data_IF_177809089734
#
_entry.id   IF_177809089734
#
_cell.length_a   1.000
_cell.length_b   1.000
_cell.length_c   1.000
_cell.angle_alpha   90.00
_cell.angle_beta   90.00
_cell.angle_gamma   90.00
#
_symmetry.space_group_name_H-M   'P 1'
#
loop_
_entity.id
_entity.type
_entity.pdbx_description
1 polymer ?
#
# COMPACT_ATOMS: atom_id res chain seq x y z
N UNK A 1 -17.58 -14.47 76.87
CA UNK A 1 -17.33 -12.92 76.97
C UNK A 1 -16.21 -12.35 77.25
N UNK A 2 -15.17 -11.97 76.46
CA UNK A 2 -13.90 -11.45 76.70
C UNK A 2 -13.88 -10.84 75.10
N UNK A 3 -14.32 -8.68 75.46
CA UNK A 3 -14.06 -8.50 74.28
C UNK A 3 -12.12 -7.98 74.52
N UNK A 4 -11.48 -8.07 73.02
CA UNK A 4 -10.11 -7.88 72.97
C UNK A 4 -10.27 -6.28 72.04
N UNK A 5 -9.72 -5.16 72.64
CA UNK A 5 -9.58 -3.88 71.53
C UNK A 5 -8.16 -4.06 71.45
N UNK A 6 -8.13 -3.36 69.92
CA UNK A 6 -6.91 -3.29 69.43
C UNK A 6 -6.54 -1.99 68.43
N UNK A 7 -6.05 -1.43 69.66
CA UNK A 7 -5.36 -0.01 68.83
C UNK A 7 -4.33 -0.01 68.00
N UNK A 8 -4.65 1.00 67.18
CA UNK A 8 -3.59 0.90 65.57
C UNK A 8 -2.06 2.08 66.09
N UNK A 9 -1.08 1.37 65.67
CA UNK A 9 0.18 1.85 65.74
C UNK A 9 0.22 2.66 64.49
N UNK A 10 0.58 3.69 64.60
CA UNK A 10 0.90 4.65 63.42
C UNK A 10 2.70 4.72 63.56
N UNK A 11 2.85 4.19 62.31
CA UNK A 11 4.06 4.42 61.55
C UNK A 11 4.28 5.28 60.71
N UNK A 12 4.90 6.84 61.43
CA UNK A 12 5.79 7.75 61.02
C UNK A 12 6.76 7.40 59.78
N UNK A 13 6.79 7.59 58.34
CA UNK A 13 7.93 7.07 57.92
C UNK A 13 8.28 8.40 57.09
N UNK A 14 9.26 9.17 57.40
CA UNK A 14 9.97 10.38 56.71
C UNK A 14 10.23 9.98 55.71
N UNK A 15 9.59 10.85 54.56
CA UNK A 15 10.53 10.74 53.07
C UNK A 15 11.29 12.20 52.46
N UNK A 16 12.55 11.32 52.61
CA UNK A 16 13.67 12.20 52.03
C UNK A 16 13.42 12.33 50.81
N UNK A 17 12.88 13.85 50.36
CA UNK A 17 12.83 14.69 48.33
C UNK A 17 14.19 14.62 48.66
N UNK A 18 14.58 13.66 47.75
CA UNK A 18 16.20 14.48 47.04
C UNK A 18 15.79 14.69 45.62
N UNK A 19 16.52 15.96 45.53
CA UNK A 19 15.59 16.46 44.35
C UNK A 19 17.32 16.18 43.00
N UNK A 20 16.55 15.61 42.15
CA UNK A 20 17.04 15.06 40.88
C UNK A 20 16.62 16.37 39.66
N UNK A 21 17.68 17.28 39.03
CA UNK A 21 17.57 17.99 38.41
C UNK A 21 17.40 16.91 37.29
N UNK A 22 16.00 17.26 36.59
CA UNK A 22 15.71 16.86 35.03
C UNK A 22 16.32 18.09 34.20
N UNK A 23 17.54 17.51 33.67
CA UNK A 23 17.84 17.52 32.41
C UNK A 23 17.07 16.98 31.76
N UNK A 24 15.62 17.54 30.69
CA UNK A 24 15.55 17.04 29.59
C UNK A 24 16.27 17.29 28.04
N UNK A 25 17.32 15.96 28.05
CA UNK A 25 17.36 16.03 26.48
C UNK A 25 16.05 15.82 25.48
N UNK A 26 15.85 16.33 24.43
CA UNK A 26 14.99 16.70 23.67
C UNK A 26 15.52 15.50 22.87
N UNK A 27 15.23 14.36 22.57
CA UNK A 27 15.44 13.10 21.80
C UNK A 27 14.09 13.49 20.77
N UNK A 28 15.00 14.11 19.36
CA UNK A 28 14.30 14.34 18.39
C UNK A 28 14.36 12.71 17.61
N UNK A 29 13.17 12.07 17.97
CA UNK A 29 13.11 11.00 17.25
C UNK A 29 13.00 10.01 15.33
N UNK A 30 13.12 11.90 14.57
CA UNK A 30 13.65 11.67 13.26
C UNK A 30 14.85 11.30 13.09
N UNK A 31 15.68 10.48 13.29
CA UNK A 31 17.10 10.48 12.94
C UNK A 31 17.22 8.93 12.16
N UNK A 32 16.65 8.65 10.53
CA UNK A 32 17.27 7.55 9.87
C UNK A 32 17.89 8.63 8.91
N UNK A 33 18.46 9.28 9.66
CA UNK A 33 19.52 10.29 8.75
C UNK A 33 21.17 9.69 8.41
N UNK A 34 20.84 8.61 8.14
CA UNK A 34 21.93 7.63 7.45
C UNK A 34 22.08 8.06 5.82
N UNK A 35 23.64 8.61 5.59
CA UNK A 35 23.72 8.89 4.05
C UNK A 35 23.56 8.14 3.59
N UNK A 36 22.62 7.83 2.59
CA UNK A 36 22.32 6.55 1.46
C UNK A 36 23.27 6.59 0.51
N UNK A 37 24.26 5.36 0.41
CA UNK A 37 25.33 5.67 -0.42
C UNK A 37 23.90 4.22 -1.29
N UNK A 38 24.19 4.43 -2.49
CA UNK A 38 23.60 3.48 -3.59
C UNK A 38 24.04 1.88 -3.50
N UNK A 39 24.26 1.49 -2.18
CA UNK A 39 24.03 0.29 -1.95
C UNK A 39 23.21 -0.32 -0.94
N UNK A 40 22.33 -1.66 -1.43
CA UNK A 40 21.31 -1.64 -0.34
C UNK A 40 21.39 -1.98 0.80
N UNK A 41 20.42 -1.50 1.80
CA UNK A 41 20.84 -1.69 3.81
C UNK A 41 21.44 -2.26 3.82
N UNK A 42 22.25 -2.85 4.30
CA UNK A 42 23.05 -3.93 4.95
C UNK A 42 22.39 -4.37 6.08
N UNK A 43 22.12 -6.02 5.85
CA UNK A 43 21.19 -6.74 6.89
C UNK A 43 21.55 -6.23 8.16
N UNK A 44 22.80 -5.99 8.72
CA UNK A 44 23.47 -5.01 10.02
C UNK A 44 22.74 -4.58 10.31
N UNK A 45 21.93 -3.24 9.88
CA UNK A 45 21.01 -2.05 10.06
C UNK A 45 19.83 -2.31 10.61
N UNK A 46 19.12 -3.44 10.27
CA UNK A 46 18.22 -3.67 11.35
C UNK A 46 17.69 -3.74 12.37
N UNK A 47 16.76 -3.59 13.33
CA UNK A 47 16.91 -3.86 15.35
C UNK A 47 16.35 -5.49 14.78
N UNK A 48 16.93 -5.56 16.17
CA UNK A 48 16.33 -7.30 16.13
C UNK A 48 14.86 -7.65 16.38
N UNK A 49 14.18 -8.49 16.10
CA UNK A 49 12.78 -8.85 16.34
C UNK A 49 12.21 -8.43 17.80
N UNK A 50 11.77 -7.82 18.23
CA UNK A 50 11.01 -7.59 19.53
C UNK A 50 11.33 -6.51 20.19
N UNK A 51 12.51 -5.40 19.21
CA UNK A 51 13.42 -4.42 19.91
C UNK A 51 12.22 -3.56 20.61
N UNK A 52 11.29 -3.40 20.22
CA UNK A 52 9.96 -2.67 20.76
C UNK A 52 8.86 -3.50 20.81
N UNK A 53 7.46 -3.48 22.01
CA UNK A 53 6.44 -3.84 21.77
C UNK A 53 5.77 -3.70 20.73
N UNK A 54 5.20 -4.83 19.64
CA UNK A 54 3.92 -4.58 18.83
C UNK A 54 3.21 -3.32 19.35
N UNK A 55 2.56 -2.19 18.85
CA UNK A 55 1.33 -1.68 19.22
C UNK A 55 0.61 -1.60 18.28
N UNK A 56 -0.69 -1.65 18.35
CA UNK A 56 -2.00 -1.19 17.58
C UNK A 56 -2.88 -0.09 17.85
N UNK A 57 -2.10 0.87 16.84
CA UNK A 57 -2.46 2.32 17.01
C UNK A 57 -3.19 2.68 15.65
N UNK A 58 -4.33 2.41 15.46
CA UNK A 58 -5.52 2.62 14.68
C UNK A 58 -5.88 4.51 14.47
N UNK A 59 -5.34 4.68 13.32
CA UNK A 59 -5.83 6.50 13.22
C UNK A 59 -7.23 6.80 12.97
N UNK A 60 -7.31 7.86 13.70
CA UNK A 60 -9.16 8.52 13.43
C UNK A 60 -9.16 9.49 12.03
N UNK A 61 -10.30 8.91 11.78
CA UNK A 61 -10.26 9.84 9.72
C UNK A 61 -10.86 10.77 10.94
N UNK A 62 -10.38 12.06 10.23
CA UNK A 62 -11.48 13.27 10.44
C UNK A 62 -11.91 13.82 9.12
N UNK A 63 -11.28 13.69 8.01
CA UNK A 63 -11.81 13.95 6.77
C UNK A 63 -10.50 15.23 6.35
N UNK A 64 -11.25 16.04 5.36
CA UNK A 64 -10.63 17.21 5.04
C UNK A 64 -11.58 18.21 5.19
N UNK A 65 -11.09 19.39 5.80
CA UNK A 65 -12.39 21.09 6.26
C UNK A 65 -11.96 21.59 4.96
N UNK A 66 -12.83 22.45 4.37
CA UNK A 66 -12.97 22.93 3.27
C UNK A 66 -11.84 23.88 2.40
N UNK A 67 -11.47 24.07 1.66
CA UNK A 67 -10.20 24.66 1.02
C UNK A 67 -9.09 24.34 2.09
N UNK A 68 -9.04 22.88 2.57
CA UNK A 68 -7.63 21.91 2.87
C UNK A 68 -7.29 21.23 1.56
N UNK A 69 -6.29 20.91 1.50
CA UNK A 69 -5.35 20.03 0.63
C UNK A 69 -4.22 19.61 1.11
N UNK A 70 -3.74 17.95 0.47
CA UNK A 70 -2.27 17.56 0.87
C UNK A 70 -1.08 18.69 0.33
N UNK A 71 -0.27 18.76 0.95
CA UNK A 71 0.78 19.68 1.08
C UNK A 71 1.52 19.11 -0.22
N UNK A 72 1.93 19.95 -1.28
CA UNK A 72 2.91 19.37 -2.33
C UNK A 72 4.16 20.27 -2.40
N UNK A 73 5.56 19.95 -2.33
CA UNK A 73 6.60 21.01 -2.49
C UNK A 73 6.40 22.48 -3.56
N UNK A 74 7.43 23.25 -2.84
CA UNK A 74 6.86 24.24 -4.09
C UNK A 74 7.20 23.83 -5.28
N UNK A 75 6.70 24.76 -6.17
CA UNK A 75 6.86 24.73 -7.37
C UNK A 75 5.39 23.79 -7.77
N UNK A 76 4.49 23.09 -7.16
CA UNK A 76 3.23 22.43 -7.39
C UNK A 76 1.85 23.18 -6.67
N UNK A 77 1.21 22.76 -7.80
CA UNK A 77 -0.25 23.24 -7.10
C UNK A 77 -1.28 21.76 -6.47
N UNK A 78 -2.15 21.87 -5.92
CA UNK A 78 -2.86 20.29 -5.12
C UNK A 78 -4.32 20.83 -5.31
N UNK A 79 -5.41 20.02 -6.56
CA UNK A 79 -6.05 20.67 -6.35
C UNK A 79 -7.10 19.54 -6.60
N UNK A 80 -8.70 19.59 -5.69
CA UNK A 80 -9.12 18.50 -6.00
C UNK A 80 -9.77 17.92 -7.46
N UNK A 81 -9.33 17.29 -7.72
CA UNK A 81 -9.55 16.70 -9.43
C UNK A 81 -11.66 15.62 -8.93
N UNK A 82 -12.19 15.00 -8.29
CA UNK A 82 -13.03 14.92 -8.39
C UNK A 82 -13.43 14.35 -6.45
N UNK A 83 -14.59 14.40 -5.86
CA UNK A 83 -15.37 13.50 -4.78
C UNK A 83 -16.39 13.06 -4.78
N UNK A 84 -16.86 12.67 -3.77
CA UNK A 84 -17.92 11.64 -3.39
C UNK A 84 -18.41 10.44 -4.39
N UNK A 85 -16.83 10.35 -4.36
CA UNK A 85 -16.63 8.53 -4.96
C UNK A 85 -16.63 7.39 -3.25
N UNK A 86 -16.61 5.81 -3.45
CA UNK A 86 -16.92 5.48 -2.27
C UNK A 86 -15.32 4.41 -2.41
N UNK A 87 -14.80 4.78 -1.43
CA UNK A 87 -13.23 4.17 -1.32
C UNK A 87 -12.59 3.95 -2.99
N UNK A 88 -12.23 5.40 -3.07
CA UNK A 88 -11.29 5.15 -4.77
C UNK A 88 -9.91 4.51 -4.24
N UNK A 89 -9.90 3.05 -5.04
CA UNK A 89 -8.59 2.70 -4.42
C UNK A 89 -7.49 2.32 -5.59
N UNK A 90 -7.67 2.25 -6.80
CA UNK A 90 -6.49 2.09 -8.29
C UNK A 90 -7.58 3.02 -9.34
N UNK A 91 -6.71 3.62 -9.64
CA UNK A 91 -6.45 4.59 -11.23
C UNK A 91 -5.95 4.36 -12.16
N UNK A 92 -6.74 3.99 -13.32
CA UNK A 92 -6.24 3.65 -14.48
C UNK A 92 -6.33 4.40 -15.71
N UNK A 93 -5.44 5.40 -16.05
CA UNK A 93 -5.56 6.27 -17.00
C UNK A 93 -5.02 5.51 -18.27
N UNK A 94 -6.11 5.78 -19.47
CA UNK A 94 -6.51 5.17 -20.56
C UNK A 94 -5.47 5.64 -21.61
N UNK A 95 -4.61 5.27 -22.93
CA UNK A 95 -4.19 6.09 -23.93
C UNK A 95 -5.65 7.15 -24.58
N UNK A 96 -6.40 6.69 -24.66
CA UNK A 96 -7.51 8.16 -24.55
C UNK A 96 -7.96 9.46 -24.11
N UNK A 97 -7.14 9.15 -22.89
CA UNK A 97 -7.26 9.79 -21.48
C UNK A 97 -8.50 9.93 -21.08
N UNK A 98 -9.18 8.64 -21.05
CA UNK A 98 -10.00 8.09 -20.07
C UNK A 98 -9.65 7.83 -18.46
N UNK A 99 -10.22 7.97 -17.98
CA UNK A 99 -9.37 7.95 -16.23
C UNK A 99 -10.80 6.74 -15.64
N UNK A 100 -10.15 5.71 -15.44
CA UNK A 100 -11.51 4.43 -14.32
C UNK A 100 -10.34 4.43 -12.88
N UNK A 101 -11.66 4.39 -12.34
CA UNK A 101 -11.35 4.25 -10.78
C UNK A 101 -12.19 2.90 -10.21
N UNK A 102 -11.56 2.53 -9.84
CA UNK A 102 -12.17 1.01 -9.14
C UNK A 102 -12.20 1.39 -7.47
N UNK A 103 -13.43 1.16 -6.95
CA UNK A 103 -14.18 1.52 -6.06
C UNK A 103 -14.44 0.41 -5.36
N UNK A 104 -13.53 -0.10 -4.03
CA UNK A 104 -13.66 -0.71 -3.27
C UNK A 104 -13.15 -1.06 -1.82
N UNK A 105 -13.97 -1.43 -1.11
CA UNK A 105 -13.48 -1.33 0.41
C UNK A 105 -13.17 -2.84 1.12
N UNK A 106 -12.41 -3.03 2.18
CA UNK A 106 -12.39 -4.24 3.28
C UNK A 106 -13.40 -4.68 3.76
N UNK A 107 -14.60 -5.46 3.01
CA UNK A 107 -15.36 -6.24 4.09
C UNK A 107 -15.27 -7.06 5.23
N UNK A 108 -15.87 -6.53 6.64
CA UNK A 108 -15.56 -7.40 7.64
C UNK A 108 -17.15 -7.87 7.51
N UNK A 109 -17.16 -9.49 8.07
CA UNK A 109 -18.07 -10.38 8.64
C UNK A 109 -18.03 -10.59 10.04
N UNK A 110 -19.53 -11.16 10.23
CA UNK A 110 -19.37 -12.06 11.74
C UNK A 110 -19.15 -11.73 12.80
N UNK A 111 -18.17 -12.01 13.43
CA UNK A 111 -17.20 -11.91 14.82
C UNK A 111 -16.47 -10.92 14.27
N UNK A 112 -15.50 -11.07 13.46
CA UNK A 112 -14.84 -10.08 12.99
C UNK A 112 -15.12 -8.30 12.71
N UNK A 113 -16.30 -8.38 12.31
CA UNK A 113 -17.00 -6.94 12.61
C UNK A 113 -17.38 -6.45 13.94
N UNK A 114 -17.61 -7.41 14.98
CA UNK A 114 -18.08 -6.95 16.08
C UNK A 114 -16.30 -6.64 17.29
N UNK A 115 -15.42 -7.54 16.59
CA UNK A 115 -14.23 -7.42 17.35
C UNK A 115 -13.47 -5.91 17.01
N UNK A 116 -13.51 -5.39 15.23
CA UNK A 116 -13.09 -4.52 14.70
C UNK A 116 -13.33 -3.07 15.82
N UNK A 117 -14.81 -2.95 16.01
CA UNK A 117 -15.85 -2.06 16.92
C UNK A 117 -15.15 -1.96 18.01
N UNK A 118 -15.18 -3.21 18.93
CA UNK A 118 -14.32 -2.60 20.33
C UNK A 118 -12.54 -2.40 20.12
N UNK A 119 -11.95 -2.95 19.48
CA UNK A 119 -10.22 -2.65 19.01
C UNK A 119 -10.23 -1.17 18.12
N UNK A 120 -11.66 -0.34 18.12
CA UNK A 120 -11.28 0.95 17.66
C UNK A 120 -10.75 1.02 16.12
N UNK A 121 -10.58 0.19 15.51
CA UNK A 121 -10.34 -0.88 13.62
C UNK A 121 -11.24 0.31 12.81
N UNK A 122 -12.47 0.50 13.52
CA UNK A 122 -13.01 1.15 12.37
C UNK A 122 -13.15 2.19 12.55
N UNK A 123 -12.62 3.33 13.06
CA UNK A 123 -12.19 4.40 13.15
C UNK A 123 -11.71 5.02 12.07
N UNK A 124 -10.26 3.73 11.56
CA UNK A 124 -9.95 3.91 10.32
C UNK A 124 -10.65 4.26 8.66
N UNK A 125 -11.92 4.44 9.08
CA UNK A 125 -12.72 3.90 7.79
C UNK A 125 -12.41 3.01 6.53
N UNK A 126 -11.20 2.54 6.74
CA UNK A 126 -10.94 0.88 5.67
C UNK A 126 -11.62 0.34 5.52
N UNK A 127 -12.88 0.12 6.40
CA UNK A 127 -14.04 -1.20 6.46
C UNK A 127 -15.22 -0.47 6.50
N UNK A 128 -15.92 -1.21 5.30
CA UNK A 128 -17.19 -1.30 5.18
C UNK A 128 -17.89 -2.17 4.43
N UNK A 129 -18.89 -1.90 3.50
CA UNK A 129 -19.89 -2.39 2.71
C UNK A 129 -19.00 -1.45 1.50
N UNK A 130 -18.84 -2.43 0.10
CA UNK A 130 -17.71 -2.58 -0.58
C UNK A 130 -18.37 -2.05 -1.92
N UNK A 131 -18.20 -0.82 -2.94
CA UNK A 131 -18.79 -0.20 -4.03
C UNK A 131 -18.84 -1.59 -5.06
N UNK A 132 -18.04 -2.08 -5.01
CA UNK A 132 -18.20 -3.15 -6.28
C UNK A 132 -18.10 -2.59 -7.81
N UNK A 133 -17.47 -1.74 -7.89
CA UNK A 133 -17.74 -0.83 -9.60
C UNK A 133 -16.21 -0.02 -9.40
N UNK A 134 -16.23 0.34 -11.04
CA UNK A 134 -15.27 1.03 -11.60
C UNK A 134 -16.54 2.55 -12.23
N UNK A 135 -15.29 3.43 -11.77
CA UNK A 135 -16.26 4.60 -12.41
C UNK A 135 -15.32 5.36 -13.60
N UNK A 136 -15.47 5.73 -14.26
CA UNK A 136 -15.11 6.60 -15.27
C UNK A 136 -15.27 8.09 -15.44
N UNK A 137 -13.64 8.73 -15.48
CA UNK A 137 -13.75 10.09 -15.67
C UNK A 137 -13.40 10.76 -17.16
N UNK A 138 -13.95 11.54 -17.72
CA UNK A 138 -13.87 12.15 -18.31
C UNK A 138 -13.31 14.16 -18.37
N UNK A 139 -12.11 14.18 -18.85
CA UNK A 139 -11.44 15.11 -18.56
C UNK A 139 -11.25 15.74 -20.35
N UNK A 140 -12.40 16.51 -20.76
CA UNK A 140 -11.92 16.33 -22.33
C UNK A 140 -11.31 17.80 -22.62
N UNK A 141 -11.57 18.39 -22.48
CA UNK A 141 -10.28 20.13 -22.55
C UNK A 141 -9.18 19.78 -21.88
N UNK A 142 -8.91 18.47 -21.03
CA UNK A 142 -7.87 18.92 -19.93
C UNK A 142 -7.32 19.90 -19.20
N UNK A 143 -8.34 20.83 -18.66
CA UNK A 143 -8.74 21.67 -17.36
C UNK A 143 -7.75 20.96 -16.11
N UNK A 144 -8.10 19.86 -16.34
CA UNK A 144 -8.32 19.14 -14.61
C UNK A 144 -9.39 19.00 -14.19
N UNK A 145 -10.61 19.20 -14.10
CA UNK A 145 -11.79 19.10 -13.83
C UNK A 145 -12.84 18.53 -15.18
N UNK A 146 -12.71 17.02 -14.33
CA UNK A 146 -13.85 15.95 -15.22
C UNK A 146 -14.97 16.99 -15.60
N UNK A 147 -15.44 16.57 -17.28
CA UNK A 147 -16.63 17.14 -17.32
C UNK A 147 -17.61 15.92 -17.21
N UNK A 148 -17.31 14.74 -17.25
CA UNK A 148 -18.20 13.55 -17.25
C UNK A 148 -18.07 12.74 -15.95
N UNK A 149 -18.95 12.24 -15.16
CA UNK A 149 -19.05 10.69 -14.36
C UNK A 149 -19.56 10.24 -14.98
N UNK A 150 -18.92 8.44 -15.32
CA UNK A 150 -20.05 7.57 -15.40
C UNK A 150 -19.78 6.29 -14.39
N UNK A 151 -20.99 5.87 -13.88
CA UNK A 151 -21.24 4.29 -13.79
C UNK A 151 -20.55 3.51 -14.42
N UNK A 152 -19.44 2.93 -15.06
CA UNK A 152 -19.02 2.31 -16.33
C UNK A 152 -18.92 0.69 -15.90
N UNK A 153 -18.53 0.73 -14.48
CA UNK A 153 -19.12 -1.24 -14.36
C UNK A 153 -19.20 -1.78 -13.19
N UNK A 154 -19.87 -1.96 -12.67
CA UNK A 154 -20.65 -2.45 -11.50
C UNK A 154 -21.07 -3.96 -11.13
N UNK A 155 -21.00 -4.42 -10.22
CA UNK A 155 -21.45 -6.40 -10.21
C UNK A 155 -19.98 -7.37 -9.54
N UNK A 156 -18.88 -6.15 -9.52
CA UNK A 156 -17.53 -7.11 -9.29
C UNK A 156 -17.34 -7.81 -7.74
N UNK A 157 -16.24 -7.77 -7.28
CA UNK A 157 -16.24 -8.59 -6.14
C UNK A 157 -14.78 -7.73 -5.49
N UNK A 158 -14.87 -6.94 -4.95
CA UNK A 158 -13.72 -5.90 -4.84
C UNK A 158 -12.78 -5.55 -5.84
N UNK A 159 -13.23 -5.10 -6.87
CA UNK A 159 -12.18 -4.50 -8.13
C UNK A 159 -10.88 -4.20 -7.57
N UNK A 160 -10.01 -4.08 -8.13
CA UNK A 160 -8.74 -3.67 -7.92
C UNK A 160 -8.08 -2.71 -9.56
N UNK A 161 -7.10 -4.14 -9.85
CA UNK A 161 -6.46 -3.24 -10.82
C UNK A 161 -7.13 -3.50 -12.35
N UNK A 162 -6.28 -2.88 -13.44
CA UNK A 162 -7.50 -2.84 -14.81
C UNK A 162 -6.35 -2.42 -15.83
N UNK A 163 -6.64 -3.00 -16.70
CA UNK A 163 -5.34 -2.77 -18.04
C UNK A 163 -6.74 -2.79 -19.59
N UNK A 164 -6.39 -2.41 -20.31
CA UNK A 164 -6.70 -2.62 -21.56
C UNK A 164 -5.88 -2.94 -22.09
N UNK A 165 -6.09 -3.64 -23.23
CA UNK A 165 -5.43 -4.70 -24.21
C UNK A 165 -6.00 -4.62 -25.60
N UNK A 166 -6.02 -4.19 -26.34
CA UNK A 166 -6.62 -4.43 -27.89
C UNK A 166 -8.33 -3.56 -27.17
N UNK A 167 -8.72 -4.40 -27.90
CA UNK A 167 -10.61 -4.22 -27.92
C UNK A 167 -11.15 -5.01 -26.25
N UNK A 168 -10.06 -5.28 -25.37
CA UNK A 168 -10.44 -5.93 -24.15
C UNK A 168 -10.14 -4.86 -22.81
N UNK A 169 -11.51 -4.89 -22.11
CA UNK A 169 -11.02 -4.34 -20.69
C UNK A 169 -10.79 -5.46 -19.56
N UNK A 170 -9.70 -5.30 -19.30
CA UNK A 170 -9.72 -6.07 -17.79
C UNK A 170 -9.72 -5.70 -16.37
N UNK A 171 -10.37 -6.54 -15.55
CA UNK A 171 -10.82 -5.99 -14.44
C UNK A 171 -9.92 -7.03 -13.39
N UNK A 172 -8.96 -6.99 -12.42
CA UNK A 172 -8.87 -7.64 -11.34
C UNK A 172 -9.42 -7.53 -10.37
N UNK A 173 -10.57 -8.60 -9.94
CA UNK A 173 -11.15 -8.91 -9.03
C UNK A 173 -10.22 -9.38 -7.74
N UNK A 174 -10.63 -9.65 -6.24
CA UNK A 174 -10.31 -10.51 -5.32
C UNK A 174 -10.22 -11.24 -5.49
N UNK A 175 -10.89 -12.48 -6.60
CA UNK A 175 -11.12 -14.09 -6.70
C UNK A 175 -11.25 -14.31 -8.38
N UNK A 176 -10.62 -12.86 -9.31
CA UNK A 176 -10.44 -13.87 -10.35
C UNK A 176 -10.29 -12.47 -11.51
N UNK A 177 -9.65 -13.00 -12.30
CA UNK A 177 -9.10 -11.92 -13.70
C UNK A 177 -10.75 -12.09 -14.66
N UNK A 178 -10.85 -10.65 -14.88
CA UNK A 178 -12.05 -11.01 -16.26
C UNK A 178 -11.69 -9.89 -16.84
N UNK A 179 -12.49 -10.27 -18.15
CA UNK A 179 -12.47 -9.58 -19.42
C UNK A 179 -13.18 -9.33 -19.98
N UNK A 180 -13.69 -8.10 -20.49
CA UNK A 180 -15.04 -7.63 -21.23
C UNK A 180 -14.76 -7.00 -22.42
N UNK A 181 -15.21 -6.84 -23.98
CA UNK A 181 -15.54 -6.26 -24.89
C UNK A 181 -15.35 -4.42 -24.90
N UNK A 182 -14.33 -3.87 -24.98
CA UNK A 182 -14.59 -2.32 -24.59
C UNK A 182 -14.06 -1.92 -26.59
N UNK A 183 -14.69 -0.66 -26.84
CA UNK A 183 -14.41 0.46 -27.52
C UNK A 183 -14.02 1.32 -26.71
N UNK A 184 -13.14 2.16 -27.15
CA UNK A 184 -12.85 3.60 -26.60
C UNK A 184 -13.80 4.47 -26.97
N UNK A 185 -14.04 5.28 -25.92
CA UNK A 185 -15.43 6.19 -25.63
C UNK A 185 -16.92 5.35 -25.32
N UNK A 186 -16.92 3.98 -24.98
CA UNK A 186 -17.67 3.26 -24.24
C UNK A 186 -18.04 4.39 -22.33
N UNK A 187 -19.20 4.58 -22.26
CA UNK A 187 -19.58 4.94 -21.00
C UNK A 187 -19.79 3.83 -19.76
N UNK A 188 -20.16 3.01 -20.27
CA UNK A 188 -20.46 1.55 -19.46
C UNK A 188 -20.00 0.22 -20.18
N UNK A 189 -20.07 -1.06 -19.18
CA UNK A 189 -19.99 -2.32 -19.98
C UNK A 189 -21.35 -3.25 -19.00
N UNK A 190 -21.65 -4.08 -19.85
CA UNK A 190 -22.66 -4.66 -19.07
C UNK A 190 -21.88 -5.81 -18.62
N UNK A 191 -22.13 -6.15 -17.14
CA UNK A 191 -21.31 -7.10 -16.67
C UNK A 191 -21.25 -8.53 -17.06
N UNK A 192 -22.71 -8.59 -17.72
CA UNK A 192 -22.72 -10.12 -18.11
C UNK A 192 -22.44 -10.65 -19.50
N UNK A 193 -21.51 -9.40 -20.05
CA UNK A 193 -20.77 -9.47 -21.05
C UNK A 193 -19.10 -10.38 -20.26
N UNK A 194 -18.55 -10.31 -19.64
CA UNK A 194 -17.82 -10.70 -18.78
C UNK A 194 -17.34 -12.26 -19.66
N UNK A 195 -15.99 -12.73 -19.60
CA UNK A 195 -15.19 -13.80 -19.66
C UNK A 195 -14.53 -14.13 -18.68
N UNK A 196 -14.25 -14.98 -17.86
CA UNK A 196 -13.24 -15.35 -16.80
C UNK A 196 -11.99 -15.95 -17.33
N UNK A 197 -11.09 -15.25 -17.19
CA UNK A 197 -9.63 -15.24 -17.52
C UNK A 197 -8.72 -16.89 -16.74
N UNK A 198 -9.02 -15.47 -15.49
CA UNK A 198 -7.96 -16.80 -14.84
C UNK A 198 -8.75 -16.40 -13.18
N UNK A 199 -9.21 -17.75 -12.65
CA UNK A 199 -9.38 -17.58 -10.91
C UNK A 199 -8.43 -17.32 -10.03
N UNK A 200 -8.58 -16.09 -9.31
CA UNK A 200 -7.44 -15.77 -8.24
C UNK A 200 -7.55 -16.31 -7.17
N UNK A 201 -6.53 -17.16 -5.97
CA UNK A 201 -6.89 -17.38 -4.59
C UNK A 201 -7.27 -16.11 -4.23
N UNK A 202 -8.38 -16.30 -3.35
CA UNK A 202 -9.64 -15.52 -2.49
C UNK A 202 -9.93 -16.04 -1.22
N UNK A 203 -8.84 -17.11 -0.66
CA UNK A 203 -9.28 -17.70 0.56
C UNK A 203 -10.70 -18.36 1.01
N UNK A 204 -11.09 -18.69 -0.17
CA UNK A 204 -12.60 -19.47 -0.35
C UNK A 204 -13.59 -19.20 0.15
N UNK A 205 -13.49 -17.20 0.07
CA UNK A 205 -14.73 -16.45 0.77
C UNK A 205 -13.79 -16.22 2.21
N UNK A 206 -13.31 -17.20 3.00
CA UNK A 206 -12.91 -16.37 4.21
C UNK A 206 -12.19 -14.89 4.19
N UNK A 207 -12.61 -14.03 4.83
CA UNK A 207 -11.70 -13.01 5.08
C UNK A 207 -10.41 -13.06 6.19
N UNK A 208 -10.16 -14.27 6.86
CA UNK A 208 -9.47 -14.04 7.69
C UNK A 208 -7.86 -14.38 6.88
N UNK A 209 -8.72 -15.20 5.48
CA UNK A 209 -7.64 -16.10 4.85
C UNK A 209 -7.36 -14.92 3.39
N UNK A 210 -7.83 -13.96 3.50
CA UNK A 210 -7.38 -12.84 2.35
C UNK A 210 -7.61 -12.12 2.65
N UNK A 211 -6.43 -11.73 3.42
CA UNK A 211 -6.34 -10.32 4.29
C UNK A 211 -5.94 -9.02 3.39
N UNK A 212 -5.21 -9.77 2.06
CA UNK A 212 -4.86 -8.82 1.13
C UNK A 212 -5.47 -8.86 -0.27
N UNK A 213 -6.13 -8.48 0.02
CA UNK A 213 -7.39 -8.80 -1.17
C UNK A 213 -7.24 -8.28 -2.61
N UNK A 214 -6.44 -6.85 -2.48
CA UNK A 214 -6.40 -6.51 -4.04
C UNK A 214 -5.28 -7.22 -4.58
N UNK A 215 -5.78 -7.28 -5.69
CA UNK A 215 -4.63 -7.77 -7.61
C UNK A 215 -4.60 -6.75 -8.49
N UNK A 216 -3.47 -5.97 -8.15
CA UNK A 216 -2.85 -5.46 -9.45
C UNK A 216 -2.49 -5.89 -11.00
N UNK A 217 -2.43 -5.14 -12.09
CA UNK A 217 -2.24 -5.70 -13.07
C UNK A 217 -1.30 -4.55 -13.79
N UNK A 218 -0.27 -5.04 -14.54
CA UNK A 218 0.63 -4.22 -15.45
C UNK A 218 0.93 -5.40 -16.84
N UNK A 219 1.10 -4.83 -17.99
CA UNK A 219 1.64 -5.33 -19.46
C UNK A 219 2.84 -5.30 -19.09
N UNK A 220 3.81 -6.43 -19.94
CA UNK A 220 4.86 -5.95 -20.60
C UNK A 220 4.77 -5.02 -21.84
N UNK A 221 5.64 -4.05 -21.89
CA UNK A 221 5.90 -3.53 -23.24
C UNK A 221 5.46 -3.93 -24.36
N UNK A 222 5.38 -4.99 -24.78
CA UNK A 222 4.71 -5.73 -25.84
C UNK A 222 3.35 -6.18 -26.10
N UNK A 223 3.00 -5.79 -24.78
CA UNK A 223 1.86 -6.05 -24.37
C UNK A 223 1.41 -7.34 -24.66
N UNK A 224 2.01 -8.28 -24.59
CA UNK A 224 1.73 -9.77 -24.52
C UNK A 224 2.07 -10.84 -23.62
N UNK A 225 2.12 -9.84 -22.48
CA UNK A 225 1.90 -10.42 -21.14
C UNK A 225 1.37 -9.61 -19.73
N UNK A 226 0.50 -10.28 -19.04
CA UNK A 226 -0.13 -9.45 -17.89
C UNK A 226 0.53 -10.16 -16.71
N UNK A 227 1.12 -9.05 -15.77
CA UNK A 227 1.09 -9.31 -14.77
C UNK A 227 0.48 -9.19 -13.41
N UNK A 228 0.44 -9.96 -12.71
CA UNK A 228 -0.92 -9.94 -11.36
C UNK A 228 -0.06 -9.98 -10.24
N UNK A 229 -0.05 -8.70 -9.50
CA UNK A 229 0.28 -8.96 -8.28
C UNK A 229 -0.60 -9.92 -7.28
N UNK A 230 -0.42 -10.62 -6.42
CA UNK A 230 -1.23 -11.55 -5.37
C UNK A 230 -0.67 -11.67 -4.20
N UNK A 231 -0.97 -10.62 -3.22
CA UNK A 231 -1.16 -10.90 -1.92
C UNK A 231 -1.13 -12.05 -1.10
N UNK A 232 -0.34 -12.40 0.31
CA UNK A 232 -0.19 -13.69 0.97
C UNK A 232 -2.13 -13.30 1.54
N UNK A 233 -2.25 -14.52 1.99
CA UNK A 233 -3.69 -14.73 2.57
C UNK A 233 -3.84 -14.24 4.11
N UNK A 234 -2.34 -14.43 4.38
CA UNK A 234 -2.06 -14.07 6.17
C UNK A 234 -1.14 -13.24 6.70
N UNK A 235 -0.27 -13.19 7.57
CA UNK A 235 0.54 -12.12 8.12
C UNK A 235 1.89 -12.94 7.76
N UNK A 236 1.88 -14.28 8.31
CA UNK A 236 3.14 -15.05 8.00
C UNK A 236 2.96 -16.67 7.99
N UNK A 237 1.43 -16.73 7.14
CA UNK A 237 1.45 -18.14 6.70
C UNK A 237 0.37 -18.68 8.04
N UNK A 238 0.21 -17.89 8.78
CA UNK A 238 -0.30 -18.59 10.11
C UNK A 238 -1.80 -19.53 10.18
N UNK A 239 -2.21 -19.18 8.83
CA UNK A 239 -3.51 -20.42 8.47
C UNK A 239 -3.08 -21.56 7.41
N UNK A 240 -1.58 -22.28 7.85
CA UNK A 240 -1.07 -23.07 6.69
C UNK A 240 -0.62 -22.60 5.25
N UNK A 241 0.29 -23.46 5.26
CA UNK A 241 1.07 -23.10 3.59
C UNK A 241 0.09 -23.06 2.50
N UNK A 242 -0.80 -24.11 2.97
CA UNK A 242 -1.86 -24.77 1.85
C UNK A 242 -2.75 -23.64 1.61
N UNK A 243 -3.12 -22.84 2.56
CA UNK A 243 -4.12 -21.48 1.44
C UNK A 243 -3.47 -19.80 1.39
N UNK A 244 -1.62 -20.32 1.15
CA UNK A 244 -0.56 -19.93 0.39
C UNK A 244 -0.14 -20.11 -0.81
N UNK A 245 -0.71 -21.01 -1.48
CA UNK A 245 -0.69 -21.59 -2.73
C UNK A 245 -1.46 -20.37 -3.90
N UNK A 246 -0.42 -19.95 -4.65
CA UNK A 246 -0.16 -19.14 -5.67
C UNK A 246 -0.55 -17.66 -5.13
N UNK A 247 -0.14 -17.05 -4.10
CA UNK A 247 0.43 -15.96 -3.15
C UNK A 247 1.32 -15.65 -2.93
N UNK A 248 1.59 -14.70 -2.39
CA UNK A 248 2.75 -13.78 -2.15
C UNK A 248 3.32 -13.71 -3.02
N UNK A 249 2.93 -13.25 -4.28
CA UNK A 249 3.99 -13.51 -5.46
C UNK A 249 3.22 -12.45 -6.91
N UNK A 250 3.87 -12.62 -7.94
CA UNK A 250 3.73 -12.08 -9.05
C UNK A 250 3.58 -12.99 -9.90
N UNK A 251 2.04 -13.24 -10.74
CA UNK A 251 2.01 -14.00 -11.53
C UNK A 251 2.01 -13.87 -12.94
N UNK A 252 2.58 -14.34 -13.84
CA UNK A 252 2.46 -14.14 -15.25
C UNK A 252 1.48 -14.95 -16.24
N UNK A 253 0.86 -14.50 -16.74
CA UNK A 253 -0.06 -15.16 -17.95
C UNK A 253 -0.14 -14.13 -19.29
N UNK A 254 -0.85 -14.87 -19.92
CA UNK A 254 -1.03 -14.74 -21.67
C UNK A 254 -2.16 -13.65 -21.63
N UNK A 255 -2.21 -12.87 -22.37
CA UNK A 255 -3.80 -12.20 -22.22
C UNK A 255 -5.06 -13.22 -22.34
N UNK A 256 -4.88 -14.30 -22.74
CA UNK A 256 -5.95 -15.49 -23.05
C UNK A 256 -6.10 -16.08 -21.68
N UNK A 257 -5.07 -16.08 -20.71
CA UNK A 257 -5.10 -16.69 -19.30
C UNK A 257 -4.22 -18.03 -19.38
N UNK A 258 -3.82 -18.29 -20.67
CA UNK A 258 -3.18 -19.40 -21.24
C UNK A 258 -1.46 -19.34 -20.35
N UNK A 259 -0.12 -20.23 -20.07
CA UNK A 259 0.73 -19.70 -19.57
C UNK A 259 0.74 -19.65 -18.32
N UNK A 260 0.30 -19.43 -17.52
CA UNK A 260 0.02 -18.94 -15.85
C UNK A 260 1.68 -19.71 -15.54
N UNK A 261 2.23 -18.58 -14.96
CA UNK A 261 3.14 -19.19 -14.29
C UNK A 261 3.37 -18.02 -13.06
N UNK A 262 4.46 -18.19 -11.81
CA UNK A 262 4.86 -17.46 -11.04
C UNK A 262 6.04 -16.82 -11.29
N UNK A 263 5.95 -15.44 -11.53
CA UNK A 263 6.88 -14.41 -12.30
C UNK A 263 8.15 -14.43 -10.77
N UNK A 264 8.10 -14.33 -9.88
CA UNK A 264 8.40 -13.86 -8.74
C UNK A 264 7.67 -14.28 -7.49
N UNK A 265 8.24 -14.39 -6.45
CA UNK A 265 7.82 -14.97 -5.09
C UNK A 265 8.11 -14.48 -3.67
N UNK A 266 7.46 -14.94 -2.74
CA UNK A 266 8.05 -14.33 -1.38
C UNK A 266 8.10 -12.69 -1.27
N UNK A 267 7.32 -12.40 -2.12
CA UNK A 267 6.94 -10.69 -1.77
C UNK A 267 5.79 -10.68 -1.03
N UNK A 268 5.50 -10.69 -0.12
CA UNK A 268 4.35 -10.84 1.03
C UNK A 268 2.83 -10.46 0.53
N UNK A 269 3.32 -9.10 0.23
CA UNK A 269 1.87 -8.05 -0.38
C UNK A 269 2.23 -7.23 -1.16
N UNK A 270 2.73 -7.68 -2.50
CA UNK A 270 3.11 -6.96 -3.98
C UNK A 270 1.38 -6.19 -4.08
N UNK A 271 1.52 -4.44 -4.22
CA UNK A 271 0.81 -4.14 -4.86
C UNK A 271 0.88 -3.52 -5.95
N UNK A 272 1.59 -1.98 -5.65
CA UNK A 272 1.91 -1.00 -6.67
C UNK A 272 3.08 -1.47 -7.90
N UNK A 273 2.75 -1.99 -8.87
CA UNK A 273 4.12 -2.51 -9.93
C UNK A 273 4.39 -1.74 -11.18
N UNK A 274 4.91 -1.01 -11.89
CA UNK A 274 5.25 -0.50 -12.83
C UNK A 274 6.92 -0.64 -13.28
N UNK A 275 6.69 -0.35 -14.88
CA UNK A 275 7.92 -0.53 -15.15
C UNK A 275 9.21 0.70 -15.34
N UNK A 276 10.57 0.44 -14.99
CA UNK A 276 11.43 1.43 -14.89
C UNK A 276 11.28 2.08 -16.61
N UNK A 277 11.69 3.48 -17.00
CA UNK A 277 11.57 4.23 -17.94
C UNK A 277 12.80 3.67 -19.03
N UNK A 278 12.84 3.33 -19.86
CA UNK A 278 14.10 2.89 -20.75
C UNK A 278 14.63 1.26 -20.54
N UNK A 279 13.66 0.53 -19.79
CA UNK A 279 14.59 -0.44 -19.55
C UNK A 279 13.09 -1.46 -19.58
N UNK A 280 13.96 -2.71 -19.37
CA UNK A 280 12.74 -3.76 -19.15
C UNK A 280 12.26 -4.41 -17.88
N UNK A 281 12.90 -3.36 -16.79
CA UNK A 281 12.70 -3.62 -15.22
C UNK A 281 11.51 -3.59 -14.95
N UNK A 282 10.50 -4.61 -14.17
CA UNK A 282 9.44 -4.30 -13.34
C UNK A 282 9.96 -4.32 -11.89
N UNK A 283 9.08 -3.38 -11.41
CA UNK A 283 9.53 -2.01 -10.00
C UNK A 283 8.10 -2.95 -9.28
N UNK A 284 8.24 -3.45 -7.71
CA UNK A 284 7.01 -3.30 -7.10
C UNK A 284 6.97 -2.77 -5.80
N UNK A 285 5.79 -1.95 -5.23
CA UNK A 285 5.84 -1.99 -3.65
C UNK A 285 5.11 -2.81 -2.84
N UNK A 286 6.24 -3.54 -1.91
CA UNK A 286 5.35 -4.34 -1.23
C UNK A 286 5.56 -4.22 0.70
N UNK A 287 4.42 -4.30 1.02
CA UNK A 287 3.88 -4.13 2.22
C UNK A 287 4.60 -5.60 3.40
N UNK A 288 5.33 -4.91 4.15
CA UNK A 288 6.01 -6.14 4.65
C UNK A 288 5.36 -6.64 6.07
N UNK A 289 5.69 -7.72 7.13
CA UNK A 289 4.62 -8.09 8.12
C UNK A 289 4.99 -7.67 9.04
N UNK A 290 3.65 -7.74 10.12
CA UNK A 290 3.51 -7.30 10.85
C UNK A 290 4.29 -7.76 12.28
N UNK A 291 3.87 -6.98 13.38
CA UNK A 291 4.06 -8.38 15.02
C UNK A 291 5.77 -8.46 15.31
N UNK A 292 6.29 -7.76 14.81
CA UNK A 292 7.89 -7.67 15.07
C UNK A 292 8.34 -6.73 15.61
N UNK A 293 7.56 -5.50 16.12
CA UNK A 293 8.28 -4.51 16.85
C UNK A 293 7.85 -2.96 15.74
N UNK A 294 8.30 -1.97 16.33
CA UNK A 294 7.74 -1.00 15.37
C UNK A 294 8.90 -0.41 14.13
N UNK A 295 9.77 -0.81 14.39
CA UNK A 295 10.88 -0.51 13.55
C UNK A 295 11.30 -2.06 12.61
N UNK A 296 10.32 -2.92 12.98
CA UNK A 296 10.70 -4.21 11.98
C UNK A 296 9.30 -4.71 11.44
N UNK A 297 9.06 -5.22 10.27
CA UNK A 297 9.99 -5.08 9.18
C UNK A 297 9.73 -3.87 8.51
N UNK A 298 10.43 -3.27 7.66
CA UNK A 298 9.90 -2.15 6.21
C UNK A 298 9.63 -2.62 5.58
N UNK A 299 8.66 -2.00 4.75
CA UNK A 299 8.00 -2.13 3.74
C UNK A 299 9.37 -1.78 2.29
N UNK A 300 9.08 -2.25 1.38
CA UNK A 300 10.37 -2.00 0.49
C UNK A 300 9.65 -1.62 -1.14
N UNK A 301 10.77 -1.26 -1.79
CA UNK A 301 9.95 -1.16 -3.07
C UNK A 301 11.45 -1.62 -3.72
N UNK A 302 11.69 -2.85 -4.88
CA UNK A 302 12.15 -3.63 -5.37
C UNK A 302 12.28 -3.97 -6.85
N UNK A 303 13.21 -4.14 -7.47
CA UNK A 303 13.30 -4.58 -9.18
C UNK A 303 12.94 -6.32 -8.78
N UNK A 304 11.59 -6.71 -9.64
CA UNK A 304 11.10 -7.59 -9.52
C UNK A 304 11.91 -8.77 -10.53
N UNK A 305 13.38 -9.71 -9.69
CA UNK A 305 13.62 -10.50 -10.92
C UNK A 305 12.60 -11.62 -11.08
N UNK A 306 13.01 -12.54 -12.40
CA UNK A 306 12.19 -13.82 -12.97
C UNK A 306 12.65 -14.70 -11.69
N UNK A 307 11.90 -15.79 -11.29
CA UNK A 307 12.32 -16.51 -10.68
C UNK A 307 12.63 -16.85 -9.72
N UNK A 308 12.81 -15.00 -8.73
CA UNK A 308 13.30 -15.35 -7.73
C UNK A 308 12.47 -15.29 -6.51
N UNK A 309 13.10 -15.37 -5.18
CA UNK A 309 12.34 -15.66 -3.58
C UNK A 309 12.88 -14.24 -3.34
N UNK A 310 11.82 -13.90 -2.41
CA UNK A 310 11.86 -12.87 -1.53
C UNK A 310 11.82 -12.87 -0.05
N UNK A 311 11.37 -14.13 0.20
CA UNK A 311 11.89 -14.35 1.72
C UNK A 311 10.60 -14.79 2.31
N UNK A 312 9.76 -14.06 2.52
CA UNK A 312 8.26 -14.66 2.50
C UNK A 312 7.78 -15.98 2.60
N UNK A 313 7.04 -16.86 3.39
CA UNK A 313 7.12 -16.07 5.00
C UNK A 313 8.18 -16.75 6.37
N UNK A 314 9.43 -17.25 5.53
CA UNK A 314 10.47 -17.62 6.02
C UNK A 314 11.49 -17.28 6.53
N UNK A 315 12.01 -15.94 5.77
CA UNK A 315 12.79 -15.17 6.12
C UNK A 315 12.26 -13.35 5.49
N UNK A 316 12.84 -12.41 5.59
CA UNK A 316 12.91 -10.95 5.31
C UNK A 316 13.93 -10.38 5.41
N UNK A 317 14.37 -9.04 3.56
CA UNK A 317 15.56 -8.53 3.77
C UNK A 317 16.58 -9.24 3.75
N UNK A 318 16.38 -10.43 2.39
CA UNK A 318 17.32 -11.51 2.09
C UNK A 318 17.45 -12.61 3.42
N UNK A 319 18.73 -12.86 4.14
CA UNK A 319 18.54 -14.10 5.03
C UNK A 319 17.79 -14.14 6.58
N UNK A 320 17.67 -12.76 6.72
CA UNK A 320 16.89 -12.65 8.01
C UNK A 320 15.66 -13.52 8.26
N UNK A 321 16.28 -14.83 9.30
CA UNK A 321 14.82 -15.89 9.32
C UNK A 321 13.57 -15.12 10.48
N UNK A 322 12.60 -15.33 9.94
CA UNK A 322 11.63 -15.00 10.83
C UNK A 322 11.28 -15.78 12.08
N UNK A 323 11.46 -14.70 13.30
CA UNK A 323 11.58 -15.81 14.49
C UNK A 323 10.43 -16.77 14.93
N UNK A 324 9.19 -16.57 14.60
CA UNK A 324 7.78 -17.40 14.25
C UNK A 324 7.95 -18.61 13.40
N UNK A 325 8.90 -18.66 12.62
CA UNK A 325 8.72 -20.05 11.77
C UNK A 325 10.56 -20.81 12.28
N UNK A 326 11.06 -20.28 13.48
CA UNK A 326 12.03 -21.04 14.05
C UNK A 326 12.14 -22.86 14.23
N UNK A 327 11.07 -23.22 14.56
CA UNK A 327 10.54 -24.68 14.90
C UNK A 327 10.36 -25.19 13.76
N UNK A 328 9.58 -24.77 12.33
CA UNK A 328 9.41 -25.03 11.21
C UNK A 328 10.30 -24.63 9.77
N UNK A 329 11.36 -24.16 10.35
CA UNK A 329 11.92 -23.10 9.21
C UNK A 329 12.24 -24.17 8.08
N UNK A 330 12.51 -23.60 6.76
CA UNK A 330 13.09 -23.93 5.91
C UNK A 330 14.28 -23.40 5.23
N UNK A 331 15.58 -24.26 5.53
CA UNK A 331 16.47 -23.05 5.08
C UNK A 331 17.10 -23.46 4.14
N UNK A 332 16.81 -24.30 2.94
CA UNK A 332 17.08 -23.96 1.60
C UNK A 332 16.18 -22.32 1.15
N UNK A 333 15.03 -22.73 1.34
CA UNK A 333 14.21 -21.34 1.11
C UNK A 333 14.48 -20.49 1.65
N UNK A 334 15.64 -20.17 2.93
CA UNK A 334 16.21 -19.16 3.53
C UNK A 334 17.47 -18.74 2.57
N UNK A 335 18.11 -19.97 1.99
CA UNK A 335 19.15 -19.95 1.55
C UNK A 335 18.97 -18.73 -0.27
N UNK A 336 17.59 -19.79 -0.58
CA UNK A 336 17.18 -18.45 -2.11
C UNK A 336 17.31 -17.20 -2.02
N UNK A 337 16.62 -16.70 -0.35
CA UNK A 337 16.17 -15.70 -0.54
C UNK A 337 16.88 -14.40 -0.88
N UNK A 338 16.54 -13.43 -1.28
CA UNK A 338 17.12 -12.03 -1.99
C UNK A 338 16.62 -11.31 -1.29
N UNK A 339 18.17 -9.72 -1.02
CA UNK A 339 17.43 -8.97 -0.35
C UNK A 339 16.52 -7.85 -1.46
N UNK A 340 15.74 -7.42 -0.86
CA UNK A 340 14.96 -6.12 -1.36
C UNK A 340 16.23 -4.81 -1.71
N UNK A 341 15.88 -4.09 -2.75
CA UNK A 341 16.49 -2.83 -3.00
C UNK A 341 16.63 -1.88 -2.27
N UNK A 342 15.25 -1.22 -2.08
CA UNK A 342 15.12 -0.27 -1.00
C UNK A 342 14.08 -0.01 0.06
N UNK A 343 14.51 -0.07 1.31
CA UNK A 343 13.55 0.22 2.46
C UNK A 343 13.01 1.46 2.24
N UNK A 344 11.76 1.55 2.76
CA UNK A 344 10.71 2.88 2.72
C UNK A 344 10.54 3.18 4.20
N UNK A 345 10.80 2.60 5.00
CA UNK A 345 10.06 2.38 6.61
C UNK A 345 9.10 1.19 6.80
N UNK A 346 9.15 0.69 8.38
CA UNK A 346 8.23 -0.20 8.68
C UNK A 346 6.79 0.35 8.56
N UNK A 347 5.91 -1.03 8.42
CA UNK A 347 4.59 -0.47 8.57
C UNK A 347 4.06 0.24 7.44
N UNK A 348 4.51 1.41 6.94
CA UNK A 348 3.99 2.68 6.27
C UNK A 348 3.00 2.26 5.13
N UNK A 349 2.66 0.77 4.60
CA UNK A 349 2.03 0.34 4.17
C UNK A 349 2.05 1.12 2.63
N UNK A 350 3.20 0.56 1.59
CA UNK A 350 3.34 1.32 0.22
C UNK A 350 2.67 0.74 -0.82
N UNK A 351 1.45 1.10 -0.97
CA UNK A 351 0.64 0.61 -1.89
C UNK A 351 0.71 0.78 -3.65
N UNK A 352 0.64 2.12 -3.79
CA UNK A 352 0.60 3.12 -5.35
C UNK A 352 2.32 2.93 -5.42
N UNK A 353 2.48 2.49 -7.07
CA UNK A 353 3.76 3.16 -7.15
C UNK A 353 4.07 3.31 -9.22
N UNK A 354 3.98 4.27 -9.30
CA UNK A 354 4.23 4.55 -10.68
C UNK A 354 5.99 5.69 -10.72
N UNK A 355 6.13 5.04 -11.94
CA UNK A 355 7.32 6.13 -12.45
C UNK A 355 6.72 7.44 -13.39
N UNK A 356 7.35 8.52 -13.28
CA UNK A 356 7.06 9.91 -13.80
C UNK A 356 7.83 9.54 -15.06
N UNK A 357 7.19 9.26 -16.25
CA UNK A 357 7.10 9.17 -17.83
C UNK A 357 7.37 10.55 -18.52
N UNK A 358 6.88 11.84 -17.91
CA UNK A 358 6.08 13.18 -18.50
C UNK A 358 7.99 14.30 -18.54
N UNK A 359 7.48 15.04 -18.86
CA UNK A 359 8.63 16.39 -18.84
C UNK A 359 7.99 17.34 -17.97
N UNK A 360 6.83 18.03 -17.84
CA UNK A 360 5.90 18.78 -16.63
C UNK A 360 6.62 18.81 -15.39
N UNK A 361 6.97 18.00 -14.75
CA UNK A 361 7.27 18.14 -13.77
C UNK A 361 8.74 18.87 -13.37
N UNK A 362 9.52 19.19 -12.54
CA UNK A 362 11.15 19.86 -12.39
C UNK A 362 11.53 18.41 -12.77
N UNK A 363 12.90 18.59 -13.44
CA UNK A 363 14.15 17.69 -14.05
C UNK A 363 14.53 16.56 -12.92
N UNK A 364 14.36 16.80 -11.68
CA UNK A 364 15.06 15.97 -10.48
C UNK A 364 13.60 14.51 -10.46
N UNK A 365 12.77 15.27 -10.87
CA UNK A 365 11.45 13.98 -10.58
C UNK A 365 10.95 13.50 -11.95
N UNK A 366 12.29 13.31 -12.92
CA UNK A 366 12.40 12.25 -14.38
C UNK A 366 12.80 10.93 -14.10
N UNK A 367 11.89 10.35 -14.58
CA UNK A 367 12.61 9.01 -14.54
C UNK A 367 12.20 8.51 -12.93
N UNK A 368 12.13 8.95 -12.05
CA UNK A 368 11.91 8.24 -11.16
C UNK A 368 10.54 8.05 -10.44
N UNK A 369 10.62 7.16 -9.41
CA UNK A 369 8.90 6.91 -9.12
C UNK A 369 8.81 7.60 -7.63
N UNK A 370 7.50 7.50 -7.89
CA UNK A 370 6.35 8.01 -7.04
C UNK A 370 5.56 6.77 -5.89
N UNK A 371 6.03 6.92 -4.65
CA UNK A 371 5.21 5.98 -4.31
C UNK A 371 3.97 6.03 -3.24
N UNK A 372 2.74 5.31 -2.99
CA UNK A 372 1.54 5.85 -2.10
C UNK A 372 2.02 5.01 -1.11
N UNK A 373 2.26 5.35 0.44
CA UNK A 373 2.06 5.14 1.62
C UNK A 373 0.87 5.41 2.49
N UNK A 374 -0.25 4.49 2.38
CA UNK A 374 -1.30 4.86 3.15
C UNK A 374 -1.49 4.83 4.40
N UNK A 375 -0.22 4.59 5.20
CA UNK A 375 -0.04 4.06 6.62
C UNK A 375 -0.34 3.16 7.41
N UNK A 376 0.22 3.28 8.61
CA UNK A 376 0.47 2.35 9.38
C UNK A 376 -0.60 2.05 10.38
N UNK A 377 -1.02 1.04 11.22
CA UNK A 377 -1.69 0.61 12.28
C UNK A 377 -0.86 -0.10 13.07
N UNK A 378 0.22 -0.90 13.13
CA UNK A 378 0.98 -1.47 13.77
C UNK A 378 2.37 -0.93 14.41
N UNK A 379 1.98 0.09 15.15
CA UNK A 379 3.02 1.03 15.62
C UNK A 379 2.69 2.13 16.16
N UNK A 380 3.27 2.42 17.44
CA UNK A 380 2.90 3.60 18.31
C UNK A 380 2.79 4.56 18.17
N UNK A 381 3.65 5.17 16.86
CA UNK A 381 4.00 6.53 16.12
C UNK A 381 3.12 5.85 14.80
N UNK A 382 2.68 6.86 14.40
CA UNK A 382 1.75 7.15 13.13
C UNK A 382 2.70 7.06 11.89
N UNK A 383 3.15 6.30 10.86
CA UNK A 383 3.85 5.93 9.94
C UNK A 383 3.77 5.80 8.59
N UNK A 384 4.07 6.88 7.23
CA UNK A 384 3.60 6.47 5.82
C UNK A 384 2.61 7.92 6.10
N UNK A 385 1.04 7.52 5.49
CA UNK A 385 -0.02 8.70 4.93
C UNK A 385 1.24 10.04 4.17
N UNK A 386 1.62 9.58 2.94
CA UNK A 386 2.49 10.72 2.33
C UNK A 386 2.78 9.42 0.79
N UNK A 387 3.32 10.44 0.07
CA UNK A 387 3.47 10.07 -1.15
C UNK A 387 4.92 10.37 -1.13
N UNK A 388 5.86 9.53 -1.33
CA UNK A 388 7.16 9.45 -1.47
C UNK A 388 7.80 9.95 -2.79
N UNK A 389 8.94 10.38 -2.87
CA UNK A 389 9.20 10.46 -4.33
C UNK A 389 11.14 9.53 -4.56
N UNK A 390 11.52 8.63 -4.98
CA UNK A 390 12.84 8.33 -5.26
C UNK A 390 13.08 8.11 -6.42
N UNK A 391 14.59 9.14 -6.23
CA UNK A 391 14.91 9.26 -7.66
C UNK A 391 15.61 8.09 -8.47
N UNK A 392 15.68 8.38 -9.88
CA UNK A 392 16.07 6.84 -10.77
C UNK A 392 16.80 7.51 -11.66
N UNK A 393 18.29 6.65 -11.44
CA UNK A 393 18.65 7.01 -13.28
C UNK A 393 19.51 5.67 -13.69
N UNK A 394 18.91 5.55 -15.49
CA UNK A 394 19.29 4.67 -15.58
C UNK A 394 18.28 2.90 -15.09
N UNK A 395 17.41 3.24 -14.76
CA UNK A 395 16.58 2.26 -14.42
C UNK A 395 16.63 1.92 -13.22
N UNK A 396 17.91 2.89 -11.82
CA UNK A 396 18.18 2.00 -10.82
C UNK A 396 18.07 3.37 -9.75
N UNK A 397 17.77 3.38 -8.58
CA UNK A 397 17.62 4.49 -7.44
C UNK A 397 19.21 5.00 -7.77
N UNK A 398 18.86 6.46 -7.57
CA UNK A 398 20.29 7.07 -7.50
C UNK A 398 20.11 7.64 -6.44
N UNK A 399 19.10 7.67 -5.08
CA UNK A 399 19.30 8.33 -4.11
C UNK A 399 18.05 8.11 -2.91
N UNK A 400 17.92 8.66 -1.94
CA UNK A 400 17.22 8.12 -0.96
C UNK A 400 15.95 8.80 -1.52
N UNK A 401 14.86 7.63 -0.57
CA UNK A 401 13.74 8.22 -0.30
C UNK A 401 13.18 9.93 0.06
N UNK A 402 12.43 10.59 -0.97
CA UNK A 402 12.10 11.73 -0.31
C UNK A 402 10.64 11.90 -0.16
N UNK A 403 9.84 12.91 0.60
CA UNK A 403 8.98 13.06 1.12
C UNK A 403 8.57 14.47 -0.15
N UNK A 404 7.53 13.50 -0.99
CA UNK A 404 6.30 14.13 -1.94
C UNK A 404 5.54 15.38 -1.70
N UNK A 405 4.51 14.48 -1.17
CA UNK A 405 2.96 14.86 -0.86
C UNK A 405 2.82 14.80 0.52
N UNK A 406 2.29 15.49 1.29
CA UNK A 406 2.44 15.24 3.35
C UNK A 406 1.12 15.78 3.30
N UNK A 407 1.00 16.33 4.45
CA UNK A 407 -0.20 16.53 5.01
C UNK A 407 -1.68 15.57 5.55
N UNK A 408 -0.90 14.74 5.00
CA UNK A 408 -2.52 13.48 5.05
C UNK A 408 -2.61 13.44 6.69
N UNK A 409 -1.72 13.35 7.89
CA UNK A 409 -1.76 13.59 9.42
C UNK A 409 -1.93 14.73 9.95
N UNK A 410 -2.91 14.81 10.52
CA UNK A 410 -3.78 16.34 11.36
C UNK A 410 -2.69 16.40 12.60
N UNK A 411 -2.60 15.49 13.08
CA UNK A 411 -2.26 15.12 14.90
C UNK A 411 -1.06 13.51 14.79
N UNK A 412 0.08 13.89 14.97
CA UNK A 412 0.48 12.56 15.75
C UNK A 412 0.09 12.19 17.26
N UNK A 413 -0.07 13.03 18.33
CA UNK A 413 -0.59 12.60 19.40
C UNK A 413 -1.99 11.96 19.50
N UNK A 414 -2.87 12.49 18.87
CA UNK A 414 -4.04 11.74 18.76
C UNK A 414 -4.38 10.57 17.73
N UNK A 415 -3.57 11.00 16.77
CA UNK A 415 -3.22 9.82 16.17
C UNK A 415 -4.48 10.08 14.76
N UNK A 416 -4.69 11.37 14.55
CA UNK A 416 -5.91 11.99 13.67
C UNK A 416 -5.27 12.40 12.39
N UNK A 417 -6.14 11.50 11.37
CA UNK A 417 -5.77 11.97 10.01
C UNK A 417 -6.46 12.47 9.37
N UNK A 418 -6.66 13.26 8.39
CA UNK A 418 -7.50 13.44 6.95
C UNK A 418 -7.24 13.01 6.09
N UNK A 419 -6.72 12.05 5.43
CA UNK A 419 -7.00 11.17 4.78
C UNK A 419 -5.75 10.06 4.90
N UNK A 420 -5.85 9.25 3.44
CA UNK A 420 -4.82 7.85 3.08
C UNK A 420 -4.66 7.89 1.58
N UNK A 421 -3.43 8.12 1.53
CA UNK A 421 -2.70 7.68 -0.08
C UNK A 421 -2.97 6.74 -0.74
N UNK A 422 -3.49 6.05 -1.54
CA UNK A 422 -3.99 4.48 -1.80
C UNK A 422 -2.95 4.41 -3.40
N UNK A 423 -3.54 5.35 -4.48
CA UNK A 423 -2.83 5.12 -5.57
C UNK A 423 -1.93 6.60 -6.46
N UNK A 424 -1.04 6.32 -7.30
CA UNK A 424 -0.84 7.01 -7.83
C UNK A 424 -0.64 6.83 -9.64
N UNK A 425 -1.47 7.54 -10.44
CA UNK A 425 -1.09 7.94 -11.68
C UNK A 425 -1.02 9.58 -12.56
N UNK A 426 -0.62 9.14 -13.75
CA UNK A 426 -0.05 10.53 -13.77
C UNK A 426 -1.37 10.69 -15.53
N UNK A 427 -1.58 11.75 -15.60
CA UNK A 427 -2.62 12.81 -16.74
C UNK A 427 -1.72 12.81 -17.86
N UNK A 428 -2.01 12.80 -19.04
CA UNK A 428 -1.53 13.11 -20.45
C UNK A 428 -0.24 14.41 -20.37
N UNK A 429 -1.28 15.45 -19.74
CA UNK A 429 0.06 16.62 -18.96
C UNK A 429 1.05 16.39 -18.61
N UNK A 430 1.00 15.62 -17.72
CA UNK A 430 2.12 15.18 -16.83
C UNK A 430 1.92 15.39 -15.30
N UNK A 431 0.77 16.18 -14.97
CA UNK A 431 -0.06 16.23 -13.36
C UNK A 431 -0.72 14.55 -12.66
N UNK A 432 -0.54 14.50 -11.88
CA UNK A 432 -0.84 13.40 -11.21
C UNK A 432 -1.76 13.44 -10.30
N UNK A 433 -2.51 12.05 -10.24
CA UNK A 433 -3.93 11.89 -9.61
C UNK A 433 -3.36 10.78 -8.34
N UNK A 434 -3.96 11.46 -7.05
CA UNK A 434 -3.70 10.21 -6.13
C UNK A 434 -5.11 10.29 -5.41
N UNK A 435 -5.39 8.57 -5.52
CA UNK A 435 -6.57 8.45 -4.57
C UNK A 435 -6.72 8.82 -3.21
N UNK A 436 -7.22 8.72 -2.70
CA UNK A 436 -7.45 9.32 -0.90
C UNK A 436 -8.87 8.28 -0.62
N UNK A 437 -8.61 7.25 0.00
CA UNK A 437 -9.56 6.04 -0.29
C UNK A 437 -10.82 6.35 1.11
N UNK A 438 -10.44 6.42 2.05
CA UNK A 438 -10.82 6.81 3.33
C UNK A 438 -11.61 8.88 3.14
N UNK A 439 -11.28 9.85 2.39
CA UNK A 439 -11.82 10.88 2.35
C UNK A 439 -12.61 11.03 1.09
N UNK A 440 -12.40 9.78 0.00
CA UNK A 440 -13.42 9.58 -0.79
C UNK A 440 -13.43 10.59 -2.14
N UNK A 441 -11.94 10.84 -1.98
CA UNK A 441 -11.17 12.02 -3.03
C UNK A 441 -10.11 11.53 -3.85
N UNK A 442 -10.16 12.73 -5.17
CA UNK A 442 -9.29 12.26 -5.96
C UNK A 442 -8.28 13.49 -5.87
N UNK A 443 -6.85 13.44 -5.66
CA UNK A 443 -6.47 14.66 -5.48
C UNK A 443 -5.37 14.95 -6.87
N UNK A 444 -5.52 16.01 -7.72
CA UNK A 444 -4.62 16.44 -9.06
C UNK A 444 -3.21 17.33 -7.95
N UNK A 445 -2.09 16.96 -8.69
CA UNK A 445 -0.99 17.71 -8.25
C UNK A 445 -0.22 18.17 -9.68
N UNK A 446 -0.09 19.43 -9.67
CA UNK A 446 0.18 20.24 -11.05
C UNK A 446 1.37 20.97 -10.84
N UNK A 447 2.39 20.91 -11.86
CA UNK A 447 3.48 21.96 -11.45
C UNK A 447 3.18 23.28 -12.35
N UNK A 448 3.66 24.27 -11.31
CA UNK A 448 3.44 25.59 -11.82
C UNK A 448 4.10 26.08 -12.80
N UNK A 449 3.25 26.82 -13.54
CA UNK A 449 3.85 27.16 -15.45
C UNK A 449 4.74 28.39 -14.92
#
# INVERSE_FOLDING_TARGET
MKKYLFAPIIVSSTIFFSACSNNKASKNPHAFGGSATTQGYAVDTLPPPYATPSAKNFSKVIGWEDGKTPIAPAGFTVTKFADGLDHPRWIYVADNGDIFIAESNTILKGIIKVGSKMSRKIRTQGYGVSANRVTLFRDADKNGVPESRHVFLEGLKQPFGMLILGNNFYVANTNALWQFPYSAGDTSIDVLSRKEILLLPDGDGEVKKNIHWTRNLVTNQAKSKIYIAVGAGSNVGEHGLQNEIRRANILEINPDGTGERIYASGLRNPVGMDWAPGTNTLWAAVNERDLLGDELVPDYITSVKEDAFYGWPFAYFGKNEDPRWKEKQQPHMVAKSIAPDIPVGAHTASLGLAFYKHRSFPEKYHNGAFVAQHGSWNRSVLSGYKIIFIPFNDGKPSGPPEDFLTGFISDLSESEVHGRPVCVAFLADGSMLVTDDVSNTIWRISANK
#
